data_IF_213394982060
#
_entry.id   IF_213394982060
#
_cell.length_a   1.000
_cell.length_b   1.000
_cell.length_c   1.000
_cell.angle_alpha   90.00
_cell.angle_beta   90.00
_cell.angle_gamma   90.00
#
_symmetry.space_group_name_H-M   'P 1'
#
loop_
_entity.id
_entity.type
_entity.pdbx_description
1 polymer ?
#
# COMPACT_ATOMS: atom_id res chain seq x y z
N UNK A 1 77.18 -2.41 19.21
CA UNK A 1 76.53 -2.87 18.11
C UNK A 1 75.91 -1.90 17.14
N UNK A 2 75.79 -1.75 15.82
CA UNK A 2 75.56 -2.19 14.54
C UNK A 2 73.51 -2.63 14.96
N UNK A 3 73.17 -2.09 14.47
CA UNK A 3 72.36 -2.06 12.78
C UNK A 3 71.56 -0.97 13.03
N UNK A 4 70.81 -0.36 12.06
CA UNK A 4 70.78 -0.71 10.42
C UNK A 4 69.10 -0.72 10.25
N UNK A 5 68.78 0.82 9.68
CA UNK A 5 67.79 0.34 8.31
C UNK A 5 66.58 1.03 8.36
N UNK A 6 65.88 1.85 7.44
CA UNK A 6 64.95 1.76 6.77
C UNK A 6 63.75 1.87 7.02
N UNK A 7 63.06 3.25 6.59
CA UNK A 7 61.58 3.32 5.71
C UNK A 7 60.80 2.72 5.53
N UNK A 8 59.57 2.77 5.81
CA UNK A 8 57.97 2.44 4.91
C UNK A 8 57.30 3.52 5.09
N UNK A 9 57.27 4.51 3.66
CA UNK A 9 55.62 5.38 4.01
C UNK A 9 54.66 4.69 3.26
N UNK A 10 53.92 4.54 4.25
CA UNK A 10 52.54 3.35 4.09
C UNK A 10 51.18 4.48 3.34
N UNK A 11 51.14 4.40 1.86
CA UNK A 11 50.39 5.25 1.42
C UNK A 11 48.78 5.16 1.94
N UNK A 12 47.76 5.93 1.68
CA UNK A 12 46.99 6.17 2.48
C UNK A 12 46.02 5.76 0.52
N UNK A 13 45.73 4.63 0.65
CA UNK A 13 44.52 4.21 -0.47
C UNK A 13 43.30 4.47 -0.07
N UNK A 14 43.07 5.94 -0.40
CA UNK A 14 41.34 6.26 0.05
C UNK A 14 41.00 5.49 -0.91
N UNK A 15 40.05 4.44 -0.89
CA UNK A 15 39.64 3.25 -1.93
C UNK A 15 37.80 4.48 -1.35
N UNK A 16 37.59 5.09 -2.69
CA UNK A 16 36.28 5.40 -3.46
C UNK A 16 34.95 4.70 -3.61
N UNK A 17 34.54 4.21 -2.52
CA UNK A 17 33.20 2.64 -2.29
C UNK A 17 32.52 3.59 -3.37
N UNK A 18 32.30 3.69 -4.87
CA UNK A 18 31.85 3.26 -5.98
C UNK A 18 30.24 2.49 -5.24
N UNK A 19 29.34 3.42 -4.40
CA UNK A 19 27.86 2.81 -4.21
C UNK A 19 27.26 2.40 -5.49
N UNK A 20 27.12 1.21 -5.69
CA UNK A 20 26.36 1.18 -6.56
C UNK A 20 24.42 1.02 -6.39
N UNK A 21 24.07 2.04 -6.19
CA UNK A 21 22.68 2.20 -6.55
C UNK A 21 22.30 1.19 -7.46
N UNK A 22 21.99 0.43 -6.82
CA UNK A 22 20.95 -0.62 -7.49
C UNK A 22 19.40 0.14 -7.49
N UNK A 23 18.79 0.34 -8.94
CA UNK A 23 17.62 1.25 -9.29
C UNK A 23 17.00 0.36 -7.81
N UNK A 24 16.48 1.03 -7.04
CA UNK A 24 15.05 0.47 -6.40
C UNK A 24 14.16 0.46 -7.52
N UNK A 25 13.91 -0.41 -7.89
CA UNK A 25 12.67 -1.09 -8.72
C UNK A 25 11.19 -0.15 -7.69
N UNK A 26 10.68 0.90 -8.18
CA UNK A 26 9.70 1.46 -6.67
C UNK A 26 8.67 0.80 -7.77
N UNK A 27 7.60 0.24 -6.54
CA UNK A 27 6.71 -0.03 -7.46
C UNK A 27 5.43 1.04 -8.01
N UNK A 28 6.11 1.26 -9.67
CA UNK A 28 5.29 1.71 -10.18
C UNK A 28 3.77 1.02 -10.35
N UNK A 29 2.58 1.43 -10.41
CA UNK A 29 1.49 0.48 -10.61
C UNK A 29 1.88 -0.94 -10.88
N UNK A 30 1.36 -1.67 -11.26
CA UNK A 30 1.66 -3.06 -11.79
C UNK A 30 0.79 -2.95 -12.79
N UNK A 31 1.68 -3.30 -14.15
CA UNK A 31 1.12 -3.21 -15.64
C UNK A 31 -0.27 -4.67 -15.56
N UNK A 32 -0.66 -4.50 -15.96
CA UNK A 32 -2.22 -5.32 -16.36
C UNK A 32 -1.75 -6.16 -17.42
N UNK A 33 -1.39 -5.51 -18.73
CA UNK A 33 -1.10 -6.29 -19.69
C UNK A 33 0.43 -7.50 -19.58
N UNK A 34 0.95 -6.90 -18.36
CA UNK A 34 1.93 -7.89 -18.15
C UNK A 34 1.65 -9.22 -17.39
N UNK A 35 0.29 -9.89 -17.22
CA UNK A 35 -0.17 -10.68 -16.55
C UNK A 35 -0.91 -11.21 -17.55
N UNK A 36 -1.29 -12.56 -17.70
CA UNK A 36 -2.15 -13.87 -18.65
C UNK A 36 -3.73 -13.59 -17.59
N UNK A 37 -4.43 -13.13 -18.33
CA UNK A 37 -6.10 -13.34 -17.99
C UNK A 37 -6.71 -14.23 -17.73
N UNK A 38 -6.98 -13.99 -16.44
CA UNK A 38 -8.23 -14.98 -15.97
C UNK A 38 -9.36 -15.12 -16.73
N UNK A 39 -9.71 -14.36 -17.77
CA UNK A 39 -10.80 -14.03 -18.54
C UNK A 39 -12.09 -13.16 -17.88
N UNK A 40 -12.81 -12.84 -17.52
CA UNK A 40 -13.83 -12.10 -17.36
C UNK A 40 -13.84 -12.18 -15.88
N UNK A 41 -14.55 -11.20 -15.23
CA UNK A 41 -14.16 -10.79 -13.72
C UNK A 41 -15.57 -11.36 -13.52
N UNK A 42 -15.59 -12.04 -12.62
CA UNK A 42 -16.73 -12.34 -11.75
C UNK A 42 -18.15 -11.76 -11.14
N UNK A 43 -19.58 -11.76 -12.02
CA UNK A 43 -20.58 -11.32 -12.05
C UNK A 43 -21.94 -11.99 -11.67
N UNK A 44 -21.73 -12.98 -10.77
CA UNK A 44 -22.62 -13.78 -10.19
C UNK A 44 -22.74 -12.96 -8.64
N UNK A 45 -23.75 -12.46 -7.89
CA UNK A 45 -24.26 -12.02 -6.68
C UNK A 45 -23.59 -12.88 -5.84
N UNK A 46 -22.78 -12.32 -4.88
CA UNK A 46 -22.52 -12.85 -3.28
C UNK A 46 -20.75 -12.82 -2.52
N UNK A 47 -20.79 -13.40 -2.23
CA UNK A 47 -19.57 -13.41 -1.34
C UNK A 47 -18.41 -14.25 -1.84
N UNK A 48 -16.74 -13.76 -2.50
CA UNK A 48 -16.17 -14.40 -3.04
C UNK A 48 -14.99 -13.96 -1.92
N UNK A 49 -14.10 -15.32 -1.94
CA UNK A 49 -13.01 -15.41 -1.08
C UNK A 49 -11.17 -15.42 -1.72
N UNK A 50 -10.68 -14.54 -1.51
CA UNK A 50 -9.00 -14.40 -2.21
C UNK A 50 -8.67 -15.30 -0.69
N UNK A 51 -7.22 -16.43 -0.78
CA UNK A 51 -6.43 -16.41 -0.25
C UNK A 51 -5.23 -16.17 -0.88
N UNK A 52 -4.58 -14.99 -0.24
CA UNK A 52 -3.08 -14.56 -1.36
C UNK A 52 -1.93 -15.47 -0.08
N UNK A 53 -1.84 -16.22 0.31
CA UNK A 53 -1.13 -17.12 0.73
C UNK A 53 -0.96 -18.21 -0.27
N UNK A 54 -2.29 -18.57 -0.57
CA UNK A 54 -2.36 -19.63 -1.39
C UNK A 54 -2.89 -19.06 -2.95
N UNK A 55 -2.74 -18.16 -3.34
CA UNK A 55 -3.23 -17.70 -4.87
C UNK A 55 -4.68 -18.24 -4.81
N UNK A 56 -5.39 -18.25 -3.94
CA UNK A 56 -6.78 -18.67 -4.27
C UNK A 56 -7.73 -17.67 -4.87
N UNK A 57 -8.60 -17.22 -5.61
CA UNK A 57 -9.76 -16.79 -5.76
C UNK A 57 -11.13 -17.56 -5.96
N UNK A 58 -11.92 -18.02 -5.27
CA UNK A 58 -13.42 -18.65 -5.29
C UNK A 58 -14.64 -18.32 -4.99
N UNK A 59 -15.32 -18.29 -5.48
CA UNK A 59 -17.29 -17.91 -5.08
C UNK A 59 -18.32 -18.85 -5.31
N UNK A 60 -19.86 -17.60 -5.82
CA UNK A 60 -20.33 -18.64 -6.03
C UNK A 60 -20.80 -19.10 -7.51
N UNK A 61 -21.33 -20.26 -7.68
CA UNK A 61 -21.37 -20.83 -8.84
C UNK A 61 -20.19 -21.30 -9.38
N UNK A 62 -19.12 -22.26 -8.32
CA UNK A 62 -18.14 -22.91 -8.39
C UNK A 62 -17.02 -22.05 -8.82
N UNK A 63 -17.06 -20.45 -9.10
CA UNK A 63 -16.21 -19.71 -9.47
C UNK A 63 -15.29 -20.25 -8.77
N UNK A 64 -13.74 -20.56 -9.41
CA UNK A 64 -12.31 -20.68 -9.03
C UNK A 64 -11.09 -20.16 -10.10
N UNK A 65 -10.74 -19.55 -9.49
CA UNK A 65 -9.18 -19.40 -10.52
C UNK A 65 -8.45 -19.18 -9.47
N UNK A 66 -6.96 -19.18 -10.31
CA UNK A 66 -5.61 -19.03 -9.11
C UNK A 66 -4.64 -17.83 -9.99
N UNK A 67 -4.36 -17.27 -9.16
CA UNK A 67 -3.45 -16.10 -9.73
C UNK A 67 -2.20 -16.19 -9.48
N UNK A 68 -1.06 -15.59 -9.44
CA UNK A 68 0.20 -15.51 -9.47
C UNK A 68 0.81 -14.47 -8.30
N UNK A 69 1.81 -15.46 -8.08
CA UNK A 69 2.90 -14.98 -7.24
C UNK A 69 4.05 -13.76 -7.70
N UNK A 70 3.70 -12.05 -7.64
CA UNK A 70 4.83 -11.32 -8.85
C UNK A 70 5.51 -11.02 -6.98
N UNK A 71 6.71 -11.06 -7.06
CA UNK A 71 7.23 -10.02 -6.04
C UNK A 71 6.74 -10.19 -4.59
N UNK A 72 5.61 -11.26 -3.99
CA UNK A 72 5.11 -10.77 -2.89
C UNK A 72 4.15 -10.90 -2.90
N UNK A 73 3.53 -10.36 -4.12
CA UNK A 73 1.69 -9.74 -4.20
C UNK A 73 0.79 -11.15 -4.79
N UNK A 74 0.03 -11.06 -4.55
CA UNK A 74 -0.85 -12.05 -4.92
C UNK A 74 -1.99 -11.70 -6.38
N UNK A 75 -1.55 -11.45 -7.07
CA UNK A 75 -1.95 -10.94 -8.64
C UNK A 75 -2.80 -11.65 -9.28
N UNK A 76 -4.46 -11.30 -9.73
CA UNK A 76 -5.42 -11.72 -10.24
C UNK A 76 -5.72 -10.36 -11.22
N UNK A 77 -5.34 -11.04 -12.74
CA UNK A 77 -5.44 -10.36 -13.68
C UNK A 77 -7.41 -10.62 -14.22
N UNK A 78 -7.90 -9.97 -15.13
CA UNK A 78 -9.13 -9.96 -16.18
C UNK A 78 -9.17 -9.08 -17.17
N UNK A 79 -9.78 -9.59 -17.85
CA UNK A 79 -10.28 -8.53 -19.11
C UNK A 79 -11.11 -7.50 -18.73
N UNK A 80 -11.67 -7.61 -17.81
CA UNK A 80 -12.63 -6.01 -17.41
C UNK A 80 -13.87 -7.03 -16.99
N UNK A 81 -15.13 -5.93 -17.05
CA UNK A 81 -16.31 -6.13 -16.93
C UNK A 81 -17.39 -5.31 -15.61
N UNK A 82 -18.28 -5.84 -15.66
CA UNK A 82 -19.25 -5.12 -14.69
C UNK A 82 -19.65 -6.01 -13.53
N UNK A 83 -19.63 -5.67 -12.02
CA UNK A 83 -19.68 -6.52 -11.04
C UNK A 83 -20.36 -6.13 -9.84
N UNK A 84 -21.70 -6.06 -9.83
CA UNK A 84 -22.55 -5.55 -8.96
C UNK A 84 -22.71 -6.63 -7.53
N UNK A 85 -23.24 -6.08 -6.40
CA UNK A 85 -23.26 -6.81 -5.34
C UNK A 85 -22.56 -7.89 -5.09
N UNK A 86 -21.45 -8.16 -5.12
CA UNK A 86 -20.44 -8.93 -4.77
C UNK A 86 -19.75 -8.44 -3.64
N UNK A 87 -19.16 -9.22 -2.84
CA UNK A 87 -18.71 -9.19 -1.60
C UNK A 87 -16.78 -9.46 -1.78
N UNK A 88 -16.22 -9.21 -1.93
CA UNK A 88 -14.77 -9.85 -1.68
C UNK A 88 -13.94 -9.80 -0.57
N UNK A 89 -13.78 -10.79 0.45
CA UNK A 89 -13.36 -11.25 1.64
C UNK A 89 -11.70 -11.59 0.97
N UNK A 90 -10.41 -10.94 1.19
CA UNK A 90 -8.87 -10.84 1.34
C UNK A 90 -8.62 -11.19 2.83
N UNK A 91 -8.01 -12.31 2.34
CA UNK A 91 -6.61 -12.43 3.76
C UNK A 91 -5.80 -13.00 3.26
N UNK A 92 -4.77 -13.67 4.01
CA UNK A 92 -3.56 -14.31 3.46
C UNK A 92 -2.19 -13.50 3.99
N UNK A 93 -1.18 -14.02 3.78
CA UNK A 93 0.46 -13.55 3.90
C UNK A 93 0.90 -12.36 2.81
N UNK A 94 0.51 -12.27 1.82
CA UNK A 94 0.85 -11.29 0.38
C UNK A 94 -0.37 -10.13 0.42
N UNK A 95 0.47 -9.13 -0.27
CA UNK A 95 -0.95 -7.78 -0.70
C UNK A 95 -1.34 -8.55 -1.66
N UNK A 96 -2.36 -7.63 -2.05
CA UNK A 96 -3.69 -8.41 -3.07
C UNK A 96 -3.28 -7.19 -4.17
N UNK A 97 -3.06 -7.59 -5.57
CA UNK A 97 -3.45 -6.78 -6.44
C UNK A 97 -4.82 -7.80 -7.67
N UNK A 98 -5.64 -6.88 -7.60
CA UNK A 98 -7.08 -6.76 -8.33
C UNK A 98 -6.26 -6.49 -10.03
N UNK A 99 -5.96 -6.74 -11.10
CA UNK A 99 -5.51 -6.25 -12.17
C UNK A 99 -7.20 -6.29 -13.36
N UNK A 100 -7.02 -5.05 -14.25
CA UNK A 100 -8.05 -5.58 -15.29
C UNK A 100 -7.47 -4.96 -16.95
N UNK A 101 -7.41 -5.46 -17.88
CA UNK A 101 -7.32 -5.02 -19.04
C UNK A 101 -7.81 -4.33 -20.20
N UNK A 102 -9.05 -3.92 -19.63
CA UNK A 102 -10.26 -3.47 -19.98
C UNK A 102 -10.60 -2.44 -18.90
N UNK A 103 -11.76 -2.24 -19.26
CA UNK A 103 -12.66 -0.92 -18.04
C UNK A 103 -13.41 -2.12 -16.92
N UNK A 104 -13.32 -1.79 -16.26
CA UNK A 104 -13.65 -2.67 -15.11
C UNK A 104 -15.34 -1.60 -14.18
N UNK A 105 -16.77 -2.23 -14.17
CA UNK A 105 -17.30 -1.24 -13.22
C UNK A 105 -17.72 -2.47 -11.74
N UNK A 106 -16.41 -2.17 -10.79
CA UNK A 106 -16.91 -3.05 -9.65
C UNK A 106 -17.59 -1.98 -8.33
N UNK A 107 -19.39 -2.50 -8.41
CA UNK A 107 -19.98 -1.28 -7.43
C UNK A 107 -20.08 -2.13 -5.65
N UNK A 108 -19.18 -3.32 -5.59
CA UNK A 108 -19.34 -4.09 -4.51
C UNK A 108 -18.40 -3.76 -3.61
N UNK A 109 -17.94 -4.52 -2.16
CA UNK A 109 -17.23 -4.19 -1.31
C UNK A 109 -16.33 -5.65 -1.22
N UNK A 110 -14.70 -4.58 -1.38
CA UNK A 110 -13.63 -5.25 -1.04
C UNK A 110 -12.70 -5.02 0.51
N UNK A 111 -13.03 -6.29 1.00
CA UNK A 111 -12.78 -6.41 2.23
C UNK A 111 -11.26 -6.84 2.41
N UNK A 112 -10.28 -6.00 2.89
CA UNK A 112 -9.00 -6.52 3.24
C UNK A 112 -8.64 -5.90 4.74
N UNK A 113 -9.43 -5.83 5.72
CA UNK A 113 -9.19 -5.80 7.33
C UNK A 113 -8.83 -6.45 7.76
N UNK A 114 -8.01 -6.06 8.91
CA UNK A 114 -7.08 -6.67 10.07
C UNK A 114 -8.30 -7.00 10.76
N UNK A 115 -8.23 -8.35 11.35
CA UNK A 115 -9.23 -8.42 12.70
C UNK A 115 -8.45 -8.35 13.84
N UNK A 116 -9.68 -7.94 14.53
CA UNK A 116 -9.57 -7.43 16.25
C UNK A 116 -8.63 -8.88 16.65
N UNK A 117 -8.31 -8.20 18.38
CA UNK A 117 -7.18 -8.78 19.24
C UNK A 117 -7.79 -10.07 19.47
N UNK A 118 -6.93 -11.14 19.79
CA UNK A 118 -7.81 -12.26 20.51
C UNK A 118 -6.28 -12.41 21.59
N UNK A 119 -6.46 -13.27 22.53
CA UNK A 119 -5.40 -13.96 22.69
C UNK A 119 -4.11 -13.90 22.39
N UNK A 120 -4.36 -14.45 20.85
CA UNK A 120 -3.26 -14.65 20.27
C UNK A 120 -2.73 -13.85 19.32
N UNK A 121 -3.09 -12.33 19.36
CA UNK A 121 -3.40 -11.33 18.61
C UNK A 121 -4.66 -11.50 17.44
N UNK A 122 -5.15 -10.58 16.49
CA UNK A 122 -5.58 -10.29 15.10
C UNK A 122 -4.72 -10.71 14.27
N UNK A 123 -5.38 -11.31 13.60
CA UNK A 123 -4.95 -11.80 11.92
C UNK A 123 -4.12 -10.39 11.60
N UNK A 124 -3.38 -10.23 10.46
CA UNK A 124 -3.32 -9.50 9.75
C UNK A 124 -4.44 -9.50 8.35
N UNK A 125 -4.49 -7.97 7.79
CA UNK A 125 -5.22 -8.26 6.07
C UNK A 125 -4.47 -8.98 5.09
N UNK A 126 -4.89 -9.10 3.94
CA UNK A 126 -3.71 -9.30 2.91
C UNK A 126 -2.37 -8.55 3.09
N UNK A 127 -1.27 -9.05 2.85
CA UNK A 127 -0.02 -8.78 3.75
C UNK A 127 0.48 -7.81 4.58
N UNK A 128 -0.35 -7.62 5.70
CA UNK A 128 -0.19 -7.05 6.71
C UNK A 128 0.49 -7.90 8.31
N UNK A 129 1.04 -6.93 8.84
CA UNK A 129 1.24 -8.06 10.52
C UNK A 129 0.02 -7.97 10.93
N UNK A 130 -0.08 -9.02 11.78
CA UNK A 130 -0.69 -9.69 12.65
C UNK A 130 -0.40 -9.07 14.23
N UNK A 131 -1.46 -8.90 15.01
CA UNK A 131 -1.59 -8.54 16.24
C UNK A 131 -0.59 -8.89 17.14
N UNK A 132 0.16 -8.79 18.47
CA UNK A 132 1.01 -9.33 19.39
C UNK A 132 -0.06 -10.03 20.62
N UNK A 133 0.59 -11.16 20.60
CA UNK A 133 -0.36 -11.72 21.55
C UNK A 133 0.33 -11.47 22.82
N UNK A 134 -0.67 -11.82 24.54
CA UNK A 134 -0.24 -11.30 25.18
C UNK A 134 1.02 -10.79 25.74
N UNK A 135 1.70 -9.98 25.80
CA UNK A 135 2.99 -8.95 26.23
C UNK A 135 4.35 -9.66 25.06
N UNK A 136 3.40 -9.71 23.78
CA UNK A 136 4.15 -9.68 22.47
C UNK A 136 3.97 -8.43 21.87
N UNK A 137 5.00 -7.88 21.05
CA UNK A 137 4.71 -6.95 20.09
C UNK A 137 4.15 -7.27 18.77
N UNK A 138 3.40 -6.80 18.22
CA UNK A 138 3.13 -6.34 17.02
C UNK A 138 3.82 -6.68 15.92
N UNK A 139 3.50 -7.57 14.86
CA UNK A 139 4.33 -8.07 13.73
C UNK A 139 4.26 -6.83 12.52
N UNK A 140 4.89 -6.28 11.52
CA UNK A 140 5.45 -5.72 10.60
C UNK A 140 6.29 -4.77 10.92
N UNK A 141 6.53 -3.60 9.93
CA UNK A 141 7.58 -2.58 9.76
C UNK A 141 7.34 -1.63 11.56
N UNK A 142 5.90 -1.29 11.10
CA UNK A 142 5.46 -0.27 12.25
C UNK A 142 4.73 -0.99 13.55
N UNK A 143 5.26 -2.05 14.06
CA UNK A 143 4.50 -2.96 15.12
C UNK A 143 4.84 -2.48 16.09
N UNK A 144 3.07 -2.17 16.69
CA UNK A 144 3.09 -1.75 18.12
C UNK A 144 4.01 -2.37 19.72
N UNK A 145 4.87 -2.05 20.17
CA UNK A 145 5.26 -2.35 20.81
C UNK A 145 4.92 -2.62 22.36
N UNK A 146 4.69 -3.96 23.27
CA UNK A 146 3.84 -4.43 24.45
C UNK A 146 4.24 -3.31 25.43
N UNK A 147 3.49 -3.22 26.14
CA UNK A 147 2.24 -3.04 26.19
C UNK A 147 1.37 -2.43 25.73
N UNK A 148 0.31 -2.73 24.81
CA UNK A 148 -0.77 -1.79 24.24
C UNK A 148 -0.05 -0.57 23.23
N UNK A 149 0.76 -0.72 22.82
CA UNK A 149 1.56 0.75 21.60
C UNK A 149 0.51 0.04 20.67
N UNK A 150 0.10 0.98 19.84
CA UNK A 150 -0.87 0.68 18.14
C UNK A 150 0.56 0.73 17.34
N UNK A 151 -0.20 -0.27 16.12
CA UNK A 151 0.74 -0.66 14.88
C UNK A 151 0.64 1.29 14.06
N UNK A 152 1.62 0.99 13.75
CA UNK A 152 1.60 2.32 12.65
C UNK A 152 1.85 1.57 11.05
N UNK A 153 1.25 2.90 10.66
CA UNK A 153 2.31 2.52 8.67
C UNK A 153 1.03 3.68 8.55
N UNK A 154 1.69 4.68 7.48
CA UNK A 154 0.92 5.72 7.05
C UNK A 154 1.53 7.19 7.86
N UNK A 155 0.23 6.90 9.24
CA UNK A 155 0.31 7.19 10.50
C UNK A 155 1.49 6.97 11.34
N UNK A 156 1.74 7.25 12.82
CA UNK A 156 2.09 6.79 13.59
C UNK A 156 1.12 6.32 14.96
N UNK A 157 0.94 5.14 15.40
CA UNK A 157 0.37 4.75 16.47
C UNK A 157 0.28 5.37 17.22
N UNK A 158 -0.71 5.21 18.52
CA UNK A 158 -0.60 5.73 19.81
C UNK A 158 0.03 4.78 20.68
N UNK A 159 0.44 5.99 21.80
CA UNK A 159 2.05 4.95 22.33
C UNK A 159 0.45 5.08 24.20
N UNK A 160 1.50 4.41 25.14
CA UNK A 160 1.33 4.78 26.61
C UNK A 160 2.28 4.57 27.29
N UNK A 161 1.98 4.83 28.48
CA UNK A 161 3.22 4.70 29.76
C UNK A 161 3.22 3.46 30.05
N UNK A 162 4.30 2.80 28.91
CA UNK A 162 4.54 1.38 29.27
C UNK A 162 5.19 0.19 27.88
N UNK A 163 4.14 0.96 26.72
CA UNK A 163 4.63 0.79 25.43
C UNK A 163 4.95 1.74 24.48
N UNK A 164 5.21 1.78 23.28
CA UNK A 164 5.40 2.86 22.29
C UNK A 164 5.15 2.44 20.79
N UNK A 165 4.81 3.39 20.41
CA UNK A 165 4.15 2.83 19.00
C UNK A 165 5.28 2.55 17.88
N UNK A 166 4.93 2.10 16.53
CA UNK A 166 6.18 1.58 15.97
C UNK A 166 6.03 2.79 15.31
N UNK A 167 7.39 2.94 14.35
CA UNK A 167 7.78 4.47 13.49
C UNK A 167 6.60 4.03 12.45
N UNK A 168 6.21 4.78 11.73
CA UNK A 168 5.81 5.09 10.49
C UNK A 168 6.47 4.86 9.35
N UNK A 169 5.63 3.88 8.30
CA UNK A 169 6.11 3.74 7.35
C UNK A 169 5.09 3.62 6.02
N UNK A 170 6.26 3.31 4.69
CA UNK A 170 5.06 2.64 3.64
C UNK A 170 5.66 3.99 2.99
N UNK A 171 5.45 3.48 1.62
CA UNK A 171 5.34 4.58 0.02
C UNK A 171 4.28 3.67 -1.08
N UNK A 172 3.70 3.77 -1.08
CA UNK A 172 2.63 3.28 -2.09
C UNK A 172 3.11 3.08 -3.09
N UNK A 173 4.40 4.12 -4.25
CA UNK A 173 4.85 4.72 -5.51
C UNK A 173 6.52 3.66 -4.88
N UNK A 174 6.40 3.23 -4.14
CA UNK A 174 7.44 2.69 -3.80
C UNK A 174 7.24 1.03 -3.72
N UNK A 175 6.67 0.16 -2.92
CA UNK A 175 6.08 -0.93 -2.30
C UNK A 175 5.15 -1.14 -1.91
N UNK A 176 3.94 -1.89 -2.57
CA UNK A 176 2.49 -2.47 -1.95
C UNK A 176 3.07 -2.90 -0.84
N UNK A 177 1.93 -2.03 0.00
CA UNK A 177 2.23 -3.01 1.92
C UNK A 177 1.34 -2.62 2.30
N UNK A 178 0.72 -3.79 3.48
CA UNK A 178 0.06 -3.56 4.45
C UNK A 178 0.50 -2.86 5.78
N UNK A 179 -0.57 -2.76 6.74
CA UNK A 179 0.15 -1.98 7.91
C UNK A 179 0.36 -3.03 8.81
N UNK A 180 0.62 -2.75 10.06
CA UNK A 180 1.19 -3.28 11.42
C UNK A 180 0.22 -3.28 12.72
N UNK A 181 0.54 -4.76 12.61
CA UNK A 181 -0.28 -5.10 14.22
C UNK A 181 0.18 -4.03 15.12
N UNK A 182 -1.02 -4.05 16.37
CA UNK A 182 -0.97 -3.64 17.71
C UNK A 182 -0.36 -4.29 18.78
N UNK A 183 0.46 -4.44 19.79
CA UNK A 183 0.97 -4.73 20.65
C UNK A 183 0.17 -5.30 21.71
N UNK A 184 0.40 -6.54 22.08
CA UNK A 184 -0.60 -7.17 23.19
C UNK A 184 -0.52 -6.62 24.76
N UNK A 185 -1.28 -7.05 25.28
CA UNK A 185 -1.47 -6.42 26.66
C UNK A 185 -0.38 -7.38 27.80
N UNK A 186 -0.17 -6.59 29.08
CA UNK A 186 1.17 -7.07 29.73
C UNK A 186 -0.06 -7.74 31.39
N UNK A 187 0.53 -8.51 31.79
CA UNK A 187 -0.31 -8.72 33.41
C UNK A 187 -1.75 -9.01 33.16
N UNK A 188 -1.90 -10.03 32.20
CA UNK A 188 -3.64 -9.98 31.57
C UNK A 188 -3.66 -11.63 31.96
N UNK A 189 -4.69 -11.63 32.78
CA UNK A 189 -5.64 -13.37 32.41
C UNK A 189 -6.90 -13.31 32.37
N UNK A 190 -7.60 -13.54 31.49
CA UNK A 190 -6.77 -14.60 30.40
C UNK A 190 -5.88 -13.51 29.57
N UNK A 191 -4.55 -13.91 28.61
CA UNK A 191 -4.21 -12.88 27.68
C UNK A 191 -4.97 -11.89 26.69
N UNK A 192 -4.61 -10.82 26.71
CA UNK A 192 -5.05 -9.87 25.64
C UNK A 192 -3.87 -9.54 24.48
N UNK A 193 -4.55 -9.59 23.19
CA UNK A 193 -3.61 -9.69 22.52
C UNK A 193 -3.76 -7.97 21.13
N UNK A 194 -3.00 -7.71 20.71
CA UNK A 194 -3.40 -6.65 19.95
C UNK A 194 -4.40 -6.52 18.58
N UNK A 195 -5.04 -5.27 18.11
CA UNK A 195 -5.26 -5.95 16.61
C UNK A 195 -4.42 -6.20 15.03
N UNK A 196 -4.92 -6.44 14.23
CA UNK A 196 -4.04 -6.88 12.99
C UNK A 196 -3.78 -5.64 12.03
N UNK A 197 -3.27 -5.23 11.88
CA UNK A 197 -2.64 -4.33 10.12
C UNK A 197 -3.74 -4.82 9.30
N UNK A 198 -4.61 -3.78 8.50
CA UNK A 198 -5.00 -3.89 7.56
C UNK A 198 -4.43 -3.80 6.56
N UNK A 199 -4.98 -4.62 5.17
CA UNK A 199 -3.66 -5.31 4.20
C UNK A 199 -3.68 -4.08 2.91
N UNK A 200 -2.80 -4.53 2.06
CA UNK A 200 -2.23 -3.75 1.19
C UNK A 200 -3.11 -4.17 0.03
N UNK A 201 -3.69 -3.44 -0.50
CA UNK A 201 -4.54 -3.64 -2.00
C UNK A 201 -4.19 -2.75 -3.27
N UNK A 202 -4.05 -3.36 -4.36
CA UNK A 202 -3.75 -2.64 -5.44
C UNK A 202 -5.09 -3.17 -6.63
N UNK A 203 -5.79 -1.62 -7.16
CA UNK A 203 -7.21 -2.14 -8.11
C UNK A 203 -6.42 -1.26 -9.48
N UNK A 204 -6.18 -2.19 -10.21
CA UNK A 204 -5.83 -1.61 -11.68
C UNK A 204 -6.70 -1.91 -12.53
N UNK A 205 -6.44 -0.51 -13.21
CA UNK A 205 -7.00 -0.84 -14.65
C UNK A 205 -6.24 -0.33 -15.56
N UNK A 206 -6.51 -0.53 -16.99
CA UNK A 206 -6.00 -0.29 -18.03
C UNK A 206 -6.44 0.96 -18.75
N UNK A 207 -8.03 0.55 -18.33
CA UNK A 207 -9.17 1.43 -19.01
C UNK A 207 -9.59 2.33 -17.91
N UNK A 208 -10.57 2.45 -17.63
CA UNK A 208 -11.73 3.45 -16.88
C UNK A 208 -12.07 2.12 -15.09
N UNK A 209 -11.93 3.02 -14.59
CA UNK A 209 -12.75 2.90 -13.49
C UNK A 209 -14.18 3.10 -12.77
N UNK A 210 -14.70 2.15 -12.56
CA UNK A 210 -15.62 2.71 -11.58
C UNK A 210 -15.97 1.53 -10.23
N UNK A 211 -15.56 2.52 -9.33
CA UNK A 211 -15.66 1.56 -7.49
C UNK A 211 -16.22 1.98 -6.87
N UNK A 212 -16.84 0.98 -6.25
CA UNK A 212 -17.59 0.75 -4.99
C UNK A 212 -16.99 0.85 -3.89
N UNK A 213 -16.61 0.28 -2.63
CA UNK A 213 -16.07 -0.03 -1.40
C UNK A 213 -14.91 -0.78 -1.00
N UNK A 214 -13.50 0.18 -0.49
CA UNK A 214 -12.43 -1.08 -0.66
C UNK A 214 -12.22 -0.60 1.07
N UNK A 215 -12.00 -1.24 2.02
CA UNK A 215 -11.58 -1.73 3.12
C UNK A 215 -10.45 -2.68 3.65
N UNK A 216 -9.23 -1.53 4.07
CA UNK A 216 -8.24 -1.56 4.42
C UNK A 216 -8.45 -1.42 6.08
N UNK A 217 -9.07 -0.96 6.83
CA UNK A 217 -8.72 -0.76 8.04
C UNK A 217 -7.85 -1.58 8.74
N UNK A 218 -7.82 -1.54 9.84
CA UNK A 218 -6.46 -1.80 11.14
C UNK A 218 -7.67 -2.65 12.33
N UNK A 219 -7.60 -3.61 12.74
CA UNK A 219 -8.17 -4.01 13.96
C UNK A 219 -8.25 -3.81 15.35
N UNK A 220 -9.21 -3.91 15.88
CA UNK A 220 -9.12 -2.96 17.22
C UNK A 220 -8.23 -4.06 18.18
N UNK A 221 -7.83 -3.41 19.41
CA UNK A 221 -7.14 -4.27 20.15
C UNK A 221 -8.37 -4.94 21.18
N UNK A 222 -8.08 -5.97 21.66
CA UNK A 222 -8.87 -6.80 22.54
C UNK A 222 -8.64 -6.06 23.64
N UNK A 223 -10.29 -6.31 24.56
CA UNK A 223 -10.45 -5.90 26.05
C UNK A 223 -9.59 -6.55 26.58
N UNK A 224 -9.08 -6.49 27.69
CA UNK A 224 -8.07 -7.05 28.77
C UNK A 224 -8.83 -6.66 30.51
N UNK A 225 -8.49 -7.53 31.31
CA UNK A 225 -8.94 -7.17 32.69
C UNK A 225 -8.27 -6.64 33.86
N UNK A 226 -6.78 -6.82 32.88
CA UNK A 226 -5.73 -6.81 33.53
C UNK A 226 -4.97 -4.95 33.61
N UNK A 227 -3.83 -4.72 34.14
CA UNK A 227 -3.34 -3.30 34.36
C UNK A 227 -3.00 -2.78 32.89
N UNK A 228 -3.02 -3.74 31.51
CA UNK A 228 -2.13 -2.77 30.61
C UNK A 228 -3.05 -3.52 29.39
N UNK A 229 -3.45 -2.41 28.64
CA UNK A 229 -4.75 -2.95 27.53
C UNK A 229 -3.81 -2.81 26.16
N UNK A 230 -4.63 -3.41 25.74
CA UNK A 230 -3.75 -3.64 23.97
C UNK A 230 -4.01 -3.24 23.06
N UNK A 231 -2.89 -2.56 21.97
CA UNK A 231 -2.73 -1.75 20.90
C UNK A 231 -3.55 -1.93 19.34
N UNK A 232 -4.43 -1.15 18.98
CA UNK A 232 -4.72 -1.33 17.79
C UNK A 232 -3.89 -1.10 16.82
N UNK A 233 -4.54 -2.17 15.47
CA UNK A 233 -2.85 -2.05 14.68
C UNK A 233 -3.79 -1.25 13.41
N UNK A 234 -2.85 -0.73 12.77
CA UNK A 234 -2.73 0.49 11.55
C UNK A 234 -3.62 -0.01 10.50
N UNK A 235 -4.07 1.40 9.99
CA UNK A 235 -4.71 0.80 8.51
C UNK A 235 -4.08 0.85 7.52
N UNK A 236 -3.71 -0.07 6.60
CA UNK A 236 -3.47 -0.53 5.45
C UNK A 236 -2.97 0.37 4.55
N UNK A 237 -2.38 -0.06 2.96
CA UNK A 237 -2.10 0.48 1.96
C UNK A 237 -3.23 0.51 1.01
N UNK A 238 -3.62 1.42 -0.18
CA UNK A 238 -4.81 1.18 -1.09
C UNK A 238 -4.00 2.60 -2.45
N UNK A 239 -3.97 1.71 -3.49
CA UNK A 239 -3.64 1.64 -4.70
C UNK A 239 -4.39 1.76 -5.53
N UNK A 240 -5.05 3.00 -6.38
CA UNK A 240 -5.87 2.62 -7.57
C UNK A 240 -5.24 2.92 -8.57
N UNK A 241 -4.95 2.52 -9.04
CA UNK A 241 -5.03 2.82 -10.86
C UNK A 241 -5.67 2.52 -12.30
N UNK A 242 -5.82 3.54 -12.99
CA UNK A 242 -6.77 3.58 -14.31
C UNK A 242 -6.67 4.29 -14.81
N UNK A 243 -7.11 4.73 -15.86
CA UNK A 243 -7.19 5.83 -17.49
C UNK A 243 -7.94 7.12 -16.79
N UNK A 244 -8.95 6.99 -16.26
CA UNK A 244 -10.37 7.32 -15.53
C UNK A 244 -10.52 6.57 -13.87
N UNK A 245 -10.71 7.35 -12.76
CA UNK A 245 -11.26 6.53 -11.38
C UNK A 245 -12.41 7.58 -11.16
N UNK A 246 -13.77 6.52 -11.14
CA UNK A 246 -14.75 7.38 -10.86
C UNK A 246 -15.12 6.31 -9.43
N UNK A 247 -15.16 7.46 -8.08
CA UNK A 247 -15.05 6.34 -6.61
C UNK A 247 -17.20 6.74 -6.70
N UNK A 248 -17.66 5.78 -6.39
CA UNK A 248 -18.88 5.51 -5.95
C UNK A 248 -18.89 5.13 -4.53
N UNK A 249 -18.09 4.52 -3.77
CA UNK A 249 -17.97 4.01 -2.70
C UNK A 249 -16.87 4.97 -1.72
N UNK A 250 -16.54 4.06 -0.59
CA UNK A 250 -15.87 4.70 0.27
C UNK A 250 -14.42 4.25 0.13
N UNK A 251 -13.01 4.72 0.27
CA UNK A 251 -11.53 3.95 0.18
C UNK A 251 -11.51 4.46 2.02
N UNK A 252 -11.34 3.15 3.05
CA UNK A 252 -11.45 2.97 4.16
C UNK A 252 -10.06 2.63 4.52
N UNK A 253 -9.14 3.14 5.12
CA UNK A 253 -7.63 2.51 5.59
C UNK A 253 -7.60 3.17 6.99
N UNK A 254 -8.18 3.28 7.63
CA UNK A 254 -8.50 3.84 8.99
C UNK A 254 -7.84 2.48 10.15
N UNK A 255 -6.96 3.30 11.08
CA UNK A 255 -6.51 2.73 12.43
C UNK A 255 -7.72 2.00 12.95
N UNK A 256 -7.05 0.97 13.74
CA UNK A 256 -8.03 0.62 15.10
C UNK A 256 -8.19 1.27 16.35
N UNK A 257 -8.73 0.71 16.72
CA UNK A 257 -9.22 1.31 18.17
C UNK A 257 -8.38 1.12 19.20
N UNK A 258 -7.53 1.34 20.34
CA UNK A 258 -6.78 0.62 21.45
C UNK A 258 -7.74 -0.45 22.10
N UNK A 259 -7.51 -1.04 23.14
CA UNK A 259 -8.25 -1.91 23.77
C UNK A 259 -8.53 -1.12 25.44
N UNK A 260 -9.51 -1.58 26.00
CA UNK A 260 -9.84 -0.91 27.04
C UNK A 260 -9.58 -1.96 28.41
N UNK A 261 -9.69 -1.17 29.50
CA UNK A 261 -9.59 -2.34 31.04
C UNK A 261 -10.36 -1.70 31.73
N UNK A 262 -11.56 -2.87 32.32
CA UNK A 262 -12.63 -2.31 32.53
C UNK A 262 -12.34 -2.54 34.87
N UNK A 263 -10.88 -2.56 34.80
CA UNK A 263 -10.87 -2.89 36.28
C UNK A 263 -10.12 -1.46 37.28
N UNK A 264 -10.61 -1.67 38.57
CA UNK A 264 -9.95 -0.22 39.57
C UNK A 264 -8.98 -0.41 40.04
N UNK A 265 -7.61 -0.61 39.45
CA UNK A 265 -6.62 -1.02 39.67
C UNK A 265 -5.79 0.27 38.84
N UNK A 266 -4.42 0.29 38.65
CA UNK A 266 -3.81 0.96 37.80
C UNK A 266 -3.86 0.43 36.07
N UNK A 267 -4.58 1.37 35.78
CA UNK A 267 -5.35 1.36 34.17
C UNK A 267 -4.44 1.84 33.24
N UNK A 268 -4.08 1.30 32.26
CA UNK A 268 -2.96 1.97 31.40
C UNK A 268 -4.02 1.54 29.84
N UNK A 269 -4.10 2.32 29.18
CA UNK A 269 -5.07 2.18 28.60
C UNK A 269 -4.67 1.95 26.58
N UNK A 270 -4.99 0.83 25.80
CA UNK A 270 -4.03 1.14 24.96
C UNK A 270 -4.44 1.93 23.73
N UNK A 271 -3.26 2.28 22.93
CA UNK A 271 -3.07 2.73 21.97
C UNK A 271 -3.90 2.69 20.85
N UNK A 272 -4.55 3.59 20.06
CA UNK A 272 -4.91 3.43 18.74
C UNK A 272 -4.20 3.05 17.85
N UNK A 273 -4.17 2.41 16.71
CA UNK A 273 -3.38 2.06 15.52
C UNK A 273 -3.46 3.47 14.86
N UNK A 274 -2.77 3.54 13.94
CA UNK A 274 -1.72 4.52 12.92
C UNK A 274 -3.16 4.58 11.66
N UNK A 275 -3.74 5.70 11.05
CA UNK A 275 -4.18 5.53 9.75
C UNK A 275 -3.40 5.17 8.41
N UNK A 276 -3.45 4.43 7.50
CA UNK A 276 -3.04 4.19 6.38
C UNK A 276 -2.78 4.86 5.37
N UNK A 277 -2.45 4.64 4.11
CA UNK A 277 -2.35 5.51 3.04
C UNK A 277 -3.38 4.86 1.95
N UNK A 278 -3.53 5.87 0.97
CA UNK A 278 -4.20 5.95 -0.32
C UNK A 278 -3.95 6.65 -1.58
N UNK A 279 -3.66 6.18 -1.89
CA UNK A 279 -3.13 6.61 -3.54
C UNK A 279 -3.91 6.32 -4.63
N UNK A 280 -4.34 7.32 -5.43
CA UNK A 280 -4.76 7.24 -6.73
C UNK A 280 -4.23 7.78 -8.07
N UNK A 281 -4.02 6.75 -8.70
CA UNK A 281 -2.75 7.67 -10.11
C UNK A 281 -4.01 7.23 -11.35
N UNK A 282 -4.05 8.19 -12.25
CA UNK A 282 -5.23 7.97 -13.41
C UNK A 282 -4.70 9.45 -14.51
N UNK A 283 -4.66 8.64 -15.57
CA UNK A 283 -3.93 9.42 -16.98
C UNK A 283 -5.10 10.62 -17.28
N UNK A 284 -6.65 10.58 -16.89
CA UNK A 284 -7.37 11.60 -17.26
C UNK A 284 -8.40 12.69 -16.03
N UNK A 285 -7.89 12.43 -15.00
CA UNK A 285 -8.75 12.39 -13.78
C UNK A 285 -9.94 11.35 -13.55
N UNK A 286 -10.65 11.93 -13.15
CA UNK A 286 -12.19 11.13 -12.82
C UNK A 286 -13.03 11.72 -11.71
N UNK A 287 -14.37 11.58 -11.40
CA UNK A 287 -15.50 12.16 -10.13
C UNK A 287 -14.89 11.04 -9.21
N UNK A 288 -14.56 12.15 -8.37
CA UNK A 288 -14.73 11.67 -6.68
C UNK A 288 -16.21 11.20 -5.77
N UNK A 289 -17.05 11.17 -6.36
CA UNK A 289 -18.20 11.11 -5.19
C UNK A 289 -18.22 10.70 -3.51
N UNK A 290 -17.31 9.49 -3.84
CA UNK A 290 -17.27 8.68 -2.65
C UNK A 290 -16.22 9.34 -1.44
N UNK A 291 -16.22 8.69 -0.33
CA UNK A 291 -15.20 9.28 0.81
C UNK A 291 -13.92 8.51 0.77
N UNK A 292 -12.53 9.14 1.17
CA UNK A 292 -11.38 8.57 1.51
C UNK A 292 -11.57 8.39 3.09
N UNK A 293 -11.10 8.06 3.76
CA UNK A 293 -10.89 7.77 4.92
C UNK A 293 -9.18 7.22 5.66
N UNK A 294 -8.71 8.06 6.12
CA UNK A 294 -6.94 7.90 6.65
C UNK A 294 -6.83 7.93 8.01
N UNK A 295 -7.92 8.29 8.43
CA UNK A 295 -7.69 8.46 10.11
C UNK A 295 -7.23 7.54 11.28
N UNK A 296 -6.71 7.98 12.13
CA UNK A 296 -6.03 7.17 13.22
C UNK A 296 -7.17 6.32 14.29
N UNK A 297 -7.08 5.47 14.42
CA UNK A 297 -7.46 5.09 15.38
C UNK A 297 -7.56 5.95 16.73
N UNK A 298 -8.72 5.67 17.66
CA UNK A 298 -8.87 6.22 19.23
C UNK A 298 -7.79 5.07 20.02
N UNK A 299 -7.13 5.96 20.94
CA UNK A 299 -6.82 5.44 21.84
C UNK A 299 -7.98 5.64 22.88
N UNK A 300 -7.59 4.14 23.31
CA UNK A 300 -9.01 4.08 25.11
C UNK A 300 -8.62 5.03 25.92
N UNK A 301 -9.83 5.45 26.58
CA UNK A 301 -10.00 6.35 27.81
C UNK A 301 -9.91 5.52 29.06
N UNK A 302 -9.20 5.08 29.79
CA UNK A 302 -9.38 5.07 31.32
C UNK A 302 -8.24 5.59 32.51
N UNK A 303 -8.07 5.47 33.51
CA UNK A 303 -7.24 6.11 34.47
C UNK A 303 -5.97 6.68 33.65
N UNK A 304 -5.19 6.00 32.92
CA UNK A 304 -4.28 6.48 31.89
C UNK A 304 -4.31 6.32 30.21
N UNK A 305 -4.64 7.29 29.78
CA UNK A 305 -5.20 7.56 28.26
C UNK A 305 -4.17 6.91 27.68
N UNK A 306 -4.89 5.66 26.82
CA UNK A 306 -4.13 5.56 25.52
C UNK A 306 -3.51 6.92 24.20
N UNK A 307 -2.73 7.33 23.87
CA UNK A 307 -2.84 7.83 22.67
C UNK A 307 -3.55 7.36 21.32
N UNK A 308 -4.26 8.68 20.78
CA UNK A 308 -4.56 8.52 19.68
C UNK A 308 -3.66 8.14 18.30
N UNK A 309 -3.96 7.23 17.61
CA UNK A 309 -2.56 7.00 16.36
C UNK A 309 -3.31 8.66 15.64
N UNK A 310 -2.05 8.62 15.09
CA UNK A 310 -2.28 9.95 13.81
C UNK A 310 -2.68 9.16 12.49
N UNK A 311 -3.25 10.64 11.88
CA UNK A 311 -4.14 10.07 9.95
C UNK A 311 -2.55 9.80 9.29
N UNK A 312 -3.00 8.76 8.57
CA UNK A 312 -1.95 9.00 7.40
C UNK A 312 -2.35 9.39 6.20
N UNK A 313 -1.95 9.38 4.89
CA UNK A 313 -1.89 10.41 4.39
C UNK A 313 -2.70 9.52 2.86
N UNK A 314 -3.34 10.90 1.82
CA UNK A 314 -4.33 10.74 0.78
C UNK A 314 -2.92 10.76 -0.16
N UNK A 315 -2.68 10.54 -1.86
CA UNK A 315 -2.14 10.94 -2.75
C UNK A 315 -3.34 10.94 -4.17
N UNK A 316 -2.46 11.82 -4.96
CA UNK A 316 -3.08 11.94 -6.30
C UNK A 316 -2.19 12.13 -7.20
N UNK A 317 -1.94 11.30 -7.94
CA UNK A 317 -1.36 11.85 -9.03
C UNK A 317 -2.08 11.84 -10.46
N UNK A 318 -2.12 12.22 -11.46
CA UNK A 318 -1.86 12.33 -12.94
C UNK A 318 -0.46 12.25 -13.68
N UNK A 319 -0.51 10.98 -14.40
CA UNK A 319 0.53 10.88 -15.34
C UNK A 319 0.01 11.14 -16.66
N UNK A 320 0.30 12.28 -17.39
CA UNK A 320 -0.03 12.16 -19.05
C UNK A 320 0.99 10.65 -19.80
N UNK A 321 0.24 10.11 -20.34
CA UNK A 321 1.62 8.74 -21.35
C UNK A 321 2.57 9.58 -22.04
N UNK A 322 3.95 9.27 -21.47
CA UNK A 322 5.47 9.93 -22.27
C UNK A 322 4.76 10.17 -23.58
N UNK A 323 4.48 10.49 -24.32
CA UNK A 323 4.44 10.56 -25.83
C UNK A 323 6.13 9.95 -26.64
N UNK A 324 5.78 8.85 -26.77
CA UNK A 324 7.19 8.60 -27.60
C UNK A 324 7.40 9.46 -28.60
N UNK A 325 8.46 10.01 -28.30
CA UNK A 325 8.67 11.28 -29.21
C UNK A 325 8.96 10.84 -30.63
N UNK A 326 7.30 11.11 -31.22
CA UNK A 326 7.55 11.18 -32.86
C UNK A 326 8.36 11.27 -33.47
N UNK A 327 9.58 10.29 -34.04
CA UNK A 327 10.51 10.62 -35.02
C UNK A 327 10.17 11.45 -35.79
N UNK A 328 10.35 12.84 -36.19
CA UNK A 328 10.16 13.79 -36.97
C UNK A 328 10.28 13.21 -38.74
N UNK A 329 9.20 13.20 -39.18
CA UNK A 329 9.36 12.36 -40.41
C UNK A 329 10.30 13.09 -40.99
N UNK A 330 11.55 12.26 -41.94
CA UNK A 330 12.43 13.19 -42.81
C UNK A 330 12.13 13.85 -43.68
N UNK A 331 10.75 14.31 -43.94
CA UNK A 331 10.01 15.44 -45.44
C UNK A 331 10.56 17.00 -44.41
N UNK A 332 10.95 17.37 -43.81
CA UNK A 332 10.81 18.65 -43.59
C UNK A 332 12.63 19.47 -43.96
N UNK A 333 13.55 18.08 -44.38
CA UNK A 333 14.83 18.58 -44.83
C UNK A 333 15.13 18.70 -46.23
N UNK A 334 14.21 18.94 -47.11
CA UNK A 334 14.19 19.29 -48.91
C UNK A 334 13.44 20.48 -48.77
N UNK A 335 13.08 21.22 -48.31
CA UNK A 335 12.65 22.54 -48.56
C UNK A 335 13.62 23.73 -48.55
N UNK A 336 15.01 23.77 -48.35
CA UNK A 336 16.12 24.34 -48.39
C UNK A 336 17.21 24.38 -49.70
N UNK A 337 17.37 23.80 -49.98
CA UNK A 337 18.22 23.54 -51.21
C UNK A 337 17.88 23.18 -52.92
N UNK A 338 16.43 23.47 -52.90
CA UNK A 338 16.02 24.00 -53.95
C UNK A 338 15.65 25.13 -54.74
N UNK A 339 15.65 26.09 -54.45
CA UNK A 339 16.21 27.89 -54.84
C UNK A 339 17.25 28.04 -54.96
N UNK A 340 18.49 27.66 -54.92
CA UNK A 340 19.94 27.97 -55.37
C UNK A 340 20.36 27.97 -56.85
N UNK A 341 19.44 27.40 -57.88
CA UNK A 341 20.06 26.78 -59.07
C UNK A 341 19.08 27.74 -60.54
N UNK A 342 18.57 28.76 -60.27
CA UNK A 342 17.88 29.10 -61.55
C UNK A 342 18.58 30.77 -61.41
N UNK A 343 19.39 31.14 -60.66
CA UNK A 343 19.59 32.79 -61.40
C UNK A 343 20.84 32.94 -61.77
N UNK A 344 21.53 32.06 -62.38
CA UNK A 344 22.89 32.63 -63.34
C UNK A 344 22.53 32.53 -65.00
N UNK A 345 22.08 33.42 -65.51
CA UNK A 345 22.03 33.87 -66.72
C UNK A 345 21.29 35.21 -67.42
N UNK A 346 22.56 35.40 -67.85
CA UNK A 346 22.80 37.15 -69.02
C UNK A 346 22.50 37.88 -67.62
N UNK A 347 23.69 38.85 -67.73
CA UNK A 347 23.85 39.97 -68.60
C UNK A 347 25.58 40.81 -68.33
N UNK A 348 26.53 40.85 -69.12
CA UNK A 348 27.47 41.64 -69.42
C UNK A 348 28.07 41.51 -70.79
N UNK A 349 27.20 42.03 -71.78
CA UNK A 349 27.52 43.19 -72.51
C UNK A 349 27.44 44.91 -72.87
N UNK A 350 28.62 45.71 -72.51
CA UNK A 350 28.71 47.00 -73.25
C UNK A 350 28.99 48.36 -72.75
N UNK A 351 29.98 48.53 -72.94
CA UNK A 351 30.95 50.14 -72.99
C UNK A 351 32.09 49.87 -72.73
N UNK A 352 33.11 49.74 -73.65
CA UNK A 352 33.12 50.73 -74.57
C UNK A 352 34.37 50.38 -75.95
#
# INVERSE_FOLDING_TARGET
MTLGLRRKAAGLLTGLALSLCAPSIGATPLDASSFISLGAFPSLAGTYSIDTSTLSFSGPGGYSATGVDYGGIAVFAFDGGAASSITIDATGSRALALLFQGDVSYTGTLNANGAAGTSSGGAGGPGAGAGGGGGVNGGGPGGGLSPGGGGAFGGVGGGENGGSSGAAYGNLLASLQGGSGGGGGFFVDPPAGGGGGGGGVEFGALGDITLGTVNANGGGGAAAPGDFATGGGSGGGILIHGNTVTLLGALNARGGSGGVTPSTGANFAGGGGGGGRVTIQTLSGGPIAGTIDVSGGAGAVTRYQGGNGAQGDITFSSSAPSAAPVPEPASMTLLLTGLAGVGVRRYRRRKE
#
